data_IF_132334953984
#
_entry.id   IF_132334953984
#
_cell.length_a   1.000
_cell.length_b   1.000
_cell.length_c   1.000
_cell.angle_alpha   90.00
_cell.angle_beta   90.00
_cell.angle_gamma   90.00
#
_symmetry.space_group_name_H-M   'P 1'
#
loop_
_entity.id
_entity.type
_entity.pdbx_description
1 polymer ?
#
# COMPACT_ATOMS: atom_id res chain seq x y z
N UNK A 1 -25.45 8.47 11.28
CA UNK A 1 -24.21 8.13 12.26
C UNK A 1 -23.26 8.42 11.55
N UNK A 2 -22.05 9.12 11.71
CA UNK A 2 -20.71 9.26 10.69
C UNK A 2 -20.19 7.37 10.45
N UNK A 3 -20.11 7.89 9.47
CA UNK A 3 -19.53 6.49 9.46
C UNK A 3 -18.04 6.30 9.45
N UNK A 4 -17.71 5.54 10.42
CA UNK A 4 -15.96 5.49 10.98
C UNK A 4 -15.63 4.34 9.67
N UNK A 5 -14.55 4.89 9.18
CA UNK A 5 -13.76 3.58 8.49
C UNK A 5 -12.17 3.64 9.03
N UNK A 6 -11.88 2.51 9.17
CA UNK A 6 -10.44 2.39 10.39
C UNK A 6 -9.45 1.77 9.09
N UNK A 7 -8.41 1.83 9.03
CA UNK A 7 -7.50 2.33 7.65
C UNK A 7 -6.02 0.82 8.82
N UNK A 8 -5.42 -0.02 8.12
CA UNK A 8 -4.99 -1.19 8.80
C UNK A 8 -3.87 -0.93 7.72
N UNK A 9 -2.77 0.21 7.39
CA UNK A 9 -1.92 -0.28 6.68
C UNK A 9 -0.35 -0.60 7.13
N UNK A 10 0.27 -0.90 5.93
CA UNK A 10 1.71 -2.19 6.65
C UNK A 10 3.10 -1.24 6.08
N UNK A 11 2.52 -0.11 5.74
CA UNK A 11 3.77 0.64 5.51
C UNK A 11 3.82 2.00 6.33
N UNK A 12 4.71 2.62 6.24
CA UNK A 12 4.73 3.61 6.95
C UNK A 12 4.38 5.20 6.28
N UNK A 13 4.04 5.21 5.01
CA UNK A 13 3.67 6.31 4.29
C UNK A 13 1.83 5.94 4.41
N UNK A 14 1.83 5.25 3.90
CA UNK A 14 0.41 4.68 4.57
C UNK A 14 -0.38 5.46 5.61
N UNK A 15 -0.23 5.00 6.85
CA UNK A 15 0.03 5.46 8.22
C UNK A 15 -0.30 6.56 8.29
N UNK A 16 0.76 7.38 7.20
CA UNK A 16 0.58 8.88 7.64
C UNK A 16 -0.15 9.55 6.46
N UNK A 17 -0.60 9.24 4.96
CA UNK A 17 -0.49 9.74 4.41
C UNK A 17 -2.36 8.79 3.48
N UNK A 18 -2.68 8.29 3.56
CA UNK A 18 -4.03 7.12 3.53
C UNK A 18 -5.00 7.69 3.61
N UNK A 19 -5.25 7.96 5.06
CA UNK A 19 -6.28 8.45 5.98
C UNK A 19 -6.91 9.15 4.78
N UNK A 20 -5.94 10.40 4.95
CA UNK A 20 -5.75 11.94 4.68
C UNK A 20 -6.41 11.56 2.66
N UNK A 21 -5.54 10.78 2.11
CA UNK A 21 -5.81 10.74 0.54
C UNK A 21 -7.51 10.45 0.43
N UNK A 22 -8.06 9.33 0.95
CA UNK A 22 -9.50 8.54 1.00
C UNK A 22 -10.63 9.75 1.67
N UNK A 23 -9.80 10.48 2.37
CA UNK A 23 -11.21 11.39 3.43
C UNK A 23 -10.91 12.10 1.83
N UNK A 24 -9.84 12.82 0.97
CA UNK A 24 -10.26 13.62 0.09
C UNK A 24 -11.14 13.13 -1.33
N UNK A 25 -11.17 11.94 -1.48
CA UNK A 25 -11.87 11.56 -2.37
C UNK A 25 -13.60 11.17 -1.97
N UNK A 26 -13.39 10.98 -0.62
CA UNK A 26 -15.49 10.38 -0.67
C UNK A 26 -15.50 11.51 0.20
N UNK A 27 -15.29 12.10 1.13
CA UNK A 27 -15.92 13.33 1.71
C UNK A 27 -16.74 14.11 0.93
N UNK A 28 -16.47 14.37 -0.18
CA UNK A 28 -17.49 15.92 -0.69
C UNK A 28 -18.63 14.65 -1.03
N UNK A 29 -18.40 13.60 -1.00
CA UNK A 29 -19.87 12.73 -2.07
C UNK A 29 -20.37 11.76 -0.50
N UNK A 30 -19.74 11.70 0.52
CA UNK A 30 -19.99 11.27 1.74
C UNK A 30 -20.00 11.62 2.78
N UNK A 31 -20.97 12.76 3.24
CA UNK A 31 -20.83 13.49 4.05
C UNK A 31 -20.91 13.09 5.43
N UNK A 32 -19.83 12.96 6.49
CA UNK A 32 -19.32 12.19 7.73
C UNK A 32 -19.13 11.30 7.89
N UNK A 33 -18.30 10.69 6.69
CA UNK A 33 -17.71 9.67 6.60
C UNK A 33 -15.90 9.95 7.17
N UNK A 34 -15.50 9.33 7.73
CA UNK A 34 -13.99 9.56 8.29
C UNK A 34 -12.97 8.09 8.20
N UNK A 35 -12.03 8.08 7.67
CA UNK A 35 -11.17 7.67 7.37
C UNK A 35 -9.70 7.98 8.64
N UNK A 36 -9.74 6.98 9.53
CA UNK A 36 -8.69 6.42 10.96
C UNK A 36 -7.61 5.36 10.25
N UNK A 37 -6.24 6.29 10.29
CA UNK A 37 -5.30 5.14 9.89
C UNK A 37 -4.89 4.88 11.68
N UNK A 38 -4.97 3.06 11.84
CA UNK A 38 -4.38 2.66 12.96
C UNK A 38 -3.09 2.42 13.05
N UNK A 39 -2.36 2.30 13.85
CA UNK A 39 -1.01 1.85 14.36
C UNK A 39 -0.93 0.86 14.90
N UNK A 40 -0.04 -0.06 14.99
CA UNK A 40 0.20 -1.18 15.60
C UNK A 40 0.70 -1.33 16.98
N UNK A 41 1.52 0.52 17.40
CA UNK A 41 1.71 0.78 18.61
C UNK A 41 1.65 2.39 17.86
N UNK A 42 0.59 2.62 19.23
CA UNK A 42 0.21 4.29 18.95
C UNK A 42 1.22 5.50 19.37
N UNK A 43 2.11 4.62 20.64
CA UNK A 43 2.86 5.99 20.88
C UNK A 43 4.27 6.57 20.13
N UNK A 44 4.58 5.30 19.39
CA UNK A 44 5.69 5.38 17.98
C UNK A 44 4.75 5.43 16.95
N UNK A 45 3.62 5.93 16.55
CA UNK A 45 3.04 5.45 15.14
C UNK A 45 3.56 4.60 14.17
N UNK A 46 3.90 3.44 14.70
CA UNK A 46 4.46 1.75 14.03
C UNK A 46 3.46 1.55 13.48
N UNK A 47 3.13 1.19 12.34
CA UNK A 47 2.72 0.67 11.03
C UNK A 47 2.61 -1.14 11.44
N UNK A 48 1.43 -1.57 10.85
CA UNK A 48 1.85 -3.20 11.36
C UNK A 48 2.59 -3.35 9.99
N UNK A 49 3.29 -4.66 10.33
CA UNK A 49 4.61 -5.30 9.64
C UNK A 49 4.14 -5.73 8.58
N UNK A 50 5.02 -5.05 7.75
CA UNK A 50 4.45 -5.92 6.05
C UNK A 50 4.86 -7.30 5.84
N UNK A 51 3.86 -8.35 5.61
CA UNK A 51 4.26 -9.35 5.88
C UNK A 51 4.64 -9.59 4.27
N UNK A 52 4.70 -9.76 3.45
CA UNK A 52 5.42 -9.17 2.14
C UNK A 52 6.74 -8.75 1.71
N UNK A 53 7.14 -8.15 2.95
CA UNK A 53 9.02 -7.70 3.33
C UNK A 53 9.56 -9.18 3.49
N UNK A 54 10.84 -9.33 2.56
CA UNK A 54 12.11 -10.00 2.98
C UNK A 54 11.71 -11.87 1.83
N UNK A 55 11.29 -11.26 1.02
CA UNK A 55 11.05 -12.80 0.14
C UNK A 55 9.91 -13.42 -0.44
N UNK A 56 9.83 -14.19 -1.29
CA UNK A 56 8.98 -15.25 -1.64
C UNK A 56 8.13 -15.41 -0.49
N UNK A 57 6.56 -15.50 -0.84
CA UNK A 57 5.70 -16.14 0.34
C UNK A 57 5.74 -17.67 -0.26
N UNK A 58 5.84 -18.40 1.18
CA UNK A 58 5.57 -20.07 0.98
C UNK A 58 3.83 -20.27 0.33
N UNK A 59 3.72 -21.38 0.30
CA UNK A 59 2.42 -21.77 -0.07
C UNK A 59 1.58 -21.97 0.64
N UNK A 60 0.81 -21.30 1.38
CA UNK A 60 -0.30 -21.55 2.63
C UNK A 60 -0.65 -22.91 2.50
N UNK A 61 -0.45 -23.47 3.73
CA UNK A 61 -0.78 -25.09 3.69
C UNK A 61 -1.19 -25.11 5.67
N UNK A 62 -1.56 -26.31 5.41
CA UNK A 62 -1.96 -26.57 7.49
C UNK A 62 -0.98 -26.39 7.87
N UNK A 63 0.84 -26.52 7.82
CA UNK A 63 2.02 -26.58 8.32
C UNK A 63 2.28 -25.12 7.98
N UNK A 64 2.12 -23.96 7.17
CA UNK A 64 2.36 -22.65 7.25
C UNK A 64 2.65 -22.37 8.72
N UNK A 65 3.55 -21.73 9.09
CA UNK A 65 3.82 -21.08 10.39
C UNK A 65 3.25 -19.96 10.56
N UNK A 66 2.97 -19.39 11.24
CA UNK A 66 1.42 -18.34 12.04
C UNK A 66 3.17 -17.23 11.77
N UNK A 67 2.81 -16.17 10.48
CA UNK A 67 4.06 -14.77 10.77
C UNK A 67 3.13 -14.41 11.92
N UNK A 68 4.29 -13.77 12.79
CA UNK A 68 3.61 -12.85 13.93
C UNK A 68 3.16 -11.99 13.11
N UNK A 69 3.45 -10.83 12.32
CA UNK A 69 3.11 -9.48 12.56
C UNK A 69 1.54 -9.81 11.50
N UNK A 70 1.01 -10.73 10.42
CA UNK A 70 -0.11 -11.33 9.88
C UNK A 70 -0.97 -11.62 10.79
N UNK A 71 -0.49 -11.81 12.10
CA UNK A 71 -1.73 -12.39 12.96
C UNK A 71 -1.53 -11.58 13.95
N UNK A 72 -1.17 -10.41 13.66
CA UNK A 72 -1.25 -9.24 15.07
C UNK A 72 -2.91 -8.51 13.76
N UNK A 73 -1.89 -8.15 12.51
CA UNK A 73 -3.20 -7.46 11.42
C UNK A 73 -4.07 -7.90 11.36
N UNK A 74 -4.33 -9.25 11.33
CA UNK A 74 -5.73 -10.08 11.63
C UNK A 74 -6.48 -10.03 12.60
N UNK A 75 -6.23 -10.31 13.62
CA UNK A 75 -6.48 -10.08 15.37
C UNK A 75 -7.31 -8.13 15.19
N UNK A 76 -6.31 -7.79 14.94
CA UNK A 76 -6.92 -5.88 14.55
C UNK A 76 -7.73 -5.93 14.03
N UNK A 77 -8.17 -6.42 12.76
CA UNK A 77 -9.18 -6.83 11.98
C UNK A 77 -10.72 -7.34 12.39
N UNK A 78 -10.61 -8.59 13.04
CA UNK A 78 -11.31 -9.26 13.77
C UNK A 78 -12.07 -8.02 15.16
N UNK A 79 -11.34 -7.78 15.71
CA UNK A 79 -11.93 -7.05 17.01
C UNK A 79 -12.54 -5.60 16.15
N UNK A 80 -11.90 -4.95 15.14
CA UNK A 80 -12.69 -3.82 14.19
C UNK A 80 -13.70 -3.92 13.96
N UNK A 81 -13.96 -5.06 13.34
CA UNK A 81 -15.39 -5.97 12.57
C UNK A 81 -16.39 -6.53 13.86
N UNK A 82 -16.08 -6.26 15.15
CA UNK A 82 -16.91 -6.62 15.95
C UNK A 82 -17.24 -5.35 16.74
N UNK A 83 -16.86 -3.91 16.57
CA UNK A 83 -17.26 -2.91 16.51
C UNK A 83 -18.03 -2.19 15.92
N UNK A 84 -19.70 -1.89 17.04
CA UNK A 84 -20.48 -1.75 15.86
C UNK A 84 -20.23 -0.11 15.57
N UNK A 85 -18.93 0.56 15.90
CA UNK A 85 -19.02 1.92 15.70
C UNK A 85 -18.43 2.02 14.21
N UNK A 86 -17.74 1.15 13.93
CA UNK A 86 -16.68 0.86 12.94
C UNK A 86 -17.75 0.29 11.55
N UNK A 87 -17.93 1.35 10.69
CA UNK A 87 -19.03 0.72 9.47
C UNK A 87 -17.72 -0.01 8.47
N UNK A 88 -16.88 0.04 8.49
CA UNK A 88 -15.38 -0.93 7.44
C UNK A 88 -14.22 -0.25 7.68
N UNK A 89 -13.20 -1.92 7.57
CA UNK A 89 -11.96 -1.76 7.86
C UNK A 89 -11.36 -2.00 6.90
N UNK A 90 -10.37 -1.45 6.23
CA UNK A 90 -9.26 -1.24 5.06
C UNK A 90 -8.28 -1.88 5.53
N UNK A 91 -7.62 -2.92 5.53
CA UNK A 91 -6.21 -3.35 5.28
C UNK A 91 -5.56 -3.27 3.71
N UNK A 92 -4.37 -2.51 4.07
CA UNK A 92 -3.49 -2.03 3.00
C UNK A 92 -2.42 -2.84 3.00
N UNK A 93 -1.54 -3.45 1.88
CA UNK A 93 -0.32 -4.04 2.25
C UNK A 93 0.34 -3.65 1.14
N UNK A 94 1.69 -3.28 1.69
CA UNK A 94 2.28 -2.37 0.48
C UNK A 94 3.07 -3.62 0.20
N UNK A 95 2.95 -4.26 -1.40
CA UNK A 95 3.50 -5.37 -2.19
C UNK A 95 4.45 -5.40 -2.93
N UNK A 96 6.07 -5.31 -1.98
CA UNK A 96 6.94 -5.10 -2.24
C UNK A 96 7.53 -6.15 -3.86
N UNK A 97 8.46 -5.24 -4.24
CA UNK A 97 9.01 -5.99 -5.56
C UNK A 97 9.36 -7.73 -5.68
N UNK A 98 9.84 -8.04 -5.01
CA UNK A 98 9.97 -9.14 -4.68
C UNK A 98 8.62 -10.64 -4.53
N UNK A 99 7.69 -9.82 -4.19
CA UNK A 99 6.32 -10.79 -4.38
C UNK A 99 5.29 -9.76 -5.44
N UNK A 100 5.47 -8.98 -6.26
CA UNK A 100 4.70 -8.57 -7.38
C UNK A 100 4.12 -9.21 -8.26
N UNK A 101 4.69 -10.38 -8.62
CA UNK A 101 4.21 -11.61 -9.45
C UNK A 101 3.45 -12.60 -9.15
N UNK A 102 2.81 -12.49 -7.55
CA UNK A 102 1.97 -13.37 -7.17
C UNK A 102 1.38 -12.72 -6.19
N UNK A 103 0.40 -11.84 -6.47
CA UNK A 103 -0.98 -11.20 -5.87
C UNK A 103 -1.84 -12.11 -5.22
N UNK A 104 -1.87 -13.04 -6.11
CA UNK A 104 -2.83 -14.29 -5.37
C UNK A 104 -2.48 -15.12 -4.76
N UNK A 105 -1.02 -15.32 -4.13
CA UNK A 105 -0.63 -15.87 -3.24
C UNK A 105 -0.52 -15.05 -1.88
N UNK A 106 -0.48 -13.94 -1.85
CA UNK A 106 -0.55 -13.02 -1.29
C UNK A 106 -1.59 -12.91 -0.29
N UNK A 107 -3.08 -12.54 -1.64
CA UNK A 107 -4.37 -12.51 -0.98
C UNK A 107 -4.52 -13.77 -0.26
N UNK A 108 -4.42 -15.33 -0.76
CA UNK A 108 -4.90 -16.77 -0.13
C UNK A 108 -4.18 -17.02 0.81
N UNK A 109 -2.52 -16.29 0.93
CA UNK A 109 -2.42 -15.89 2.41
C UNK A 109 -3.22 -15.55 3.61
N UNK A 110 -3.74 -14.05 3.17
CA UNK A 110 -4.32 -13.74 4.06
C UNK A 110 -5.70 -14.39 4.67
N UNK A 111 -6.14 -14.48 3.34
CA UNK A 111 -7.10 -15.63 3.67
C UNK A 111 -7.35 -16.62 4.57
N UNK A 112 -6.06 -17.54 4.76
CA UNK A 112 -5.69 -18.51 5.68
C UNK A 112 -5.95 -18.06 7.00
N UNK A 113 -5.29 -16.73 7.28
CA UNK A 113 -4.69 -16.48 8.24
C UNK A 113 -6.25 -15.72 9.20
N UNK A 114 -7.19 -15.51 8.06
CA UNK A 114 -8.34 -15.26 9.27
C UNK A 114 -8.98 -16.12 9.26
N UNK A 115 -9.20 -17.28 8.63
CA UNK A 115 -9.46 -18.74 8.53
C UNK A 115 -8.65 -19.53 9.84
N UNK A 116 -7.83 -19.56 9.67
CA UNK A 116 -6.96 -20.41 11.10
C UNK A 116 -7.19 -19.21 12.56
N UNK A 117 -7.47 -17.98 12.58
CA UNK A 117 -7.41 -17.45 13.35
C UNK A 117 -8.89 -17.49 13.98
N UNK A 118 -9.92 -17.53 13.42
CA UNK A 118 -11.70 -17.39 13.91
C UNK A 118 -11.64 -18.82 14.63
N UNK A 119 -10.85 -19.99 13.48
CA UNK A 119 -11.27 -21.41 14.44
C UNK A 119 -10.52 -21.46 15.34
N UNK A 120 -8.83 -20.95 15.56
CA UNK A 120 -8.68 -20.95 16.80
C UNK A 120 -9.15 -20.90 18.21
N UNK A 121 -9.84 -19.83 17.63
CA UNK A 121 -10.65 -18.49 18.90
C UNK A 121 -12.29 -18.96 19.19
N UNK A 122 -12.96 -19.79 18.47
CA UNK A 122 -14.14 -19.37 18.37
C UNK A 122 -14.74 -21.04 17.93
N UNK A 123 -13.90 -21.82 17.80
CA UNK A 123 -14.53 -23.49 17.26
C UNK A 123 -15.48 -23.38 18.35
N UNK A 124 -15.45 -23.29 19.60
CA UNK A 124 -16.61 -23.84 20.31
C UNK A 124 -17.91 -22.69 20.49
N UNK A 125 -17.78 -22.34 19.91
CA UNK A 125 -18.99 -21.20 19.75
C UNK A 125 -19.40 -20.94 17.97
N UNK A 126 -20.23 -21.90 17.97
CA UNK A 126 -20.53 -21.86 16.49
C UNK A 126 -21.52 -20.67 16.13
N UNK A 127 -22.18 -20.06 16.81
CA UNK A 127 -22.97 -18.84 16.71
C UNK A 127 -22.20 -17.41 16.59
N UNK A 128 -21.03 -17.34 17.10
CA UNK A 128 -20.14 -16.62 17.56
C UNK A 128 -19.47 -16.71 16.07
N UNK A 129 -18.89 -17.87 15.87
CA UNK A 129 -17.64 -18.50 14.61
C UNK A 129 -19.02 -17.31 13.31
N UNK A 130 -20.05 -18.01 13.67
CA UNK A 130 -20.98 -17.24 12.26
C UNK A 130 -21.14 -15.59 12.15
N UNK A 131 -21.57 -15.31 12.91
CA UNK A 131 -21.60 -13.83 13.10
C UNK A 131 -20.34 -12.87 13.01
N UNK A 132 -19.32 -13.64 13.25
CA UNK A 132 -17.91 -13.16 13.20
C UNK A 132 -17.48 -13.36 11.48
N UNK A 133 -18.18 -13.98 10.87
CA UNK A 133 -18.03 -14.42 9.51
C UNK A 133 -19.08 -13.27 8.81
N UNK A 134 -19.64 -13.55 9.19
CA UNK A 134 -20.74 -12.28 8.38
C UNK A 134 -20.34 -10.95 8.38
N UNK A 135 -19.42 -10.40 9.85
CA UNK A 135 -19.20 -9.27 10.00
C UNK A 135 -17.92 -8.91 9.32
N UNK A 136 -17.08 -9.87 9.13
CA UNK A 136 -15.60 -9.37 8.00
C UNK A 136 -16.24 -9.56 6.82
N UNK A 137 -17.57 -10.44 6.20
CA UNK A 137 -17.74 -10.95 4.79
C UNK A 137 -18.25 -9.38 4.62
N UNK A 138 -18.71 -7.84 5.09
CA UNK A 138 -19.26 -7.29 5.01
C UNK A 138 -18.57 -5.94 5.06
N UNK A 139 -17.60 -5.78 6.16
CA UNK A 139 -17.01 -4.62 7.09
C UNK A 139 -15.18 -4.83 6.59
N UNK A 140 -14.86 -5.88 6.06
CA UNK A 140 -12.93 -5.99 6.23
C UNK A 140 -13.00 -6.23 4.40
N UNK A 141 -12.28 -5.40 4.09
CA UNK A 141 -11.48 -5.78 2.81
C UNK A 141 -10.03 -5.56 3.17
N UNK A 142 -9.48 -6.49 2.39
CA UNK A 142 -7.68 -6.57 1.93
C UNK A 142 -7.55 -5.81 0.27
N UNK A 143 -6.48 -5.17 0.68
CA UNK A 143 -5.94 -4.66 -1.10
C UNK A 143 -4.85 -4.18 -1.01
N UNK A 144 -4.07 -4.23 -2.09
CA UNK A 144 -2.33 -4.33 -2.34
C UNK A 144 -2.09 -2.93 -2.60
N UNK A 145 -1.01 -2.59 -2.50
CA UNK A 145 -0.43 -1.39 -3.67
C UNK A 145 0.58 -1.96 -4.23
N UNK A 146 0.52 -1.88 -5.25
CA UNK A 146 1.58 -2.90 -6.52
C UNK A 146 2.08 -1.96 -6.84
N UNK A 147 4.27 -2.69 -7.45
CA UNK A 147 4.83 -3.46 -6.57
C UNK A 147 5.24 -2.04 -5.31
N UNK A 148 4.29 -1.12 -4.87
CA UNK A 148 4.57 -0.57 -3.82
C UNK A 148 3.92 0.51 -3.74
N UNK A 149 3.34 1.26 -2.69
CA UNK A 149 2.55 2.43 -2.82
C UNK A 149 3.07 3.47 -3.37
N UNK A 150 4.36 4.09 -3.38
CA UNK A 150 4.89 4.79 -4.14
C UNK A 150 4.71 5.15 -5.91
N UNK A 151 4.29 3.79 -6.40
CA UNK A 151 3.70 3.28 -7.40
C UNK A 151 2.48 4.61 -8.25
N UNK A 152 1.66 4.62 -6.91
CA UNK A 152 0.36 5.56 -7.18
C UNK A 152 0.48 7.26 -7.34
N UNK A 153 2.04 7.09 -6.40
CA UNK A 153 2.61 8.98 -7.17
C UNK A 153 2.84 9.16 -8.18
N UNK A 154 3.17 8.24 -9.18
CA UNK A 154 3.36 8.48 -10.31
C UNK A 154 1.78 8.48 -10.98
N UNK A 155 1.12 7.65 -10.73
CA UNK A 155 -0.04 7.98 -11.26
C UNK A 155 -0.58 9.18 -11.44
N UNK A 156 -0.23 10.38 -10.45
CA UNK A 156 -0.31 11.81 -10.30
C UNK A 156 0.44 12.60 -11.10
N UNK A 157 0.57 12.95 -12.11
CA UNK A 157 1.15 14.02 -12.37
C UNK A 157 2.03 15.13 -11.32
N UNK A 158 1.09 15.67 -10.13
CA UNK A 158 1.71 16.57 -9.21
C UNK A 158 2.53 15.75 -8.28
N UNK A 159 2.62 13.89 -8.40
CA UNK A 159 2.92 13.00 -6.94
C UNK A 159 4.25 13.44 -7.33
N UNK A 160 5.47 13.01 -8.05
CA UNK A 160 6.85 13.31 -7.36
C UNK A 160 6.89 14.48 -7.09
N UNK A 161 6.33 15.90 -8.13
CA UNK A 161 6.65 17.20 -7.48
C UNK A 161 6.27 17.46 -6.13
N UNK A 162 4.73 16.44 -5.01
CA UNK A 162 4.70 16.97 -3.95
C UNK A 162 5.54 16.08 -3.31
N UNK A 163 5.87 14.75 -3.54
CA UNK A 163 7.16 14.63 -2.99
C UNK A 163 8.84 15.19 -2.57
N UNK A 164 8.52 16.15 -3.18
CA UNK A 164 9.43 17.33 -3.12
C UNK A 164 11.23 17.12 -4.40
N UNK A 165 10.52 16.66 -5.72
CA UNK A 165 11.17 16.15 -6.78
C UNK A 165 11.44 17.29 -7.14
N UNK A 166 12.75 17.25 -7.55
CA UNK A 166 13.26 18.67 -8.13
C UNK A 166 12.53 18.84 -9.72
N UNK A 167 12.57 20.52 -9.72
CA UNK A 167 12.05 20.71 -10.97
C UNK A 167 12.52 19.79 -12.28
N UNK A 168 13.99 20.04 -12.60
CA UNK A 168 14.88 19.88 -13.41
C UNK A 168 14.86 18.20 -13.83
N UNK A 169 14.01 17.24 -12.77
CA UNK A 169 13.60 15.88 -13.09
C UNK A 169 12.30 15.53 -13.21
N UNK A 170 11.68 16.44 -13.33
CA UNK A 170 10.23 16.92 -13.64
C UNK A 170 9.81 16.81 -15.41
N UNK A 171 8.74 15.73 -16.21
CA UNK A 171 8.39 14.86 -15.33
C UNK A 171 9.01 13.59 -15.08
N UNK A 172 9.10 12.80 -14.60
CA UNK A 172 10.04 11.42 -14.73
C UNK A 172 9.67 10.92 -15.64
N UNK A 173 10.85 9.77 -16.33
CA UNK A 173 10.89 9.46 -17.62
C UNK A 173 10.59 8.05 -17.63
N UNK A 174 8.99 7.92 -17.68
CA UNK A 174 8.37 6.54 -17.25
C UNK A 174 8.51 5.83 -18.88
N UNK A 175 8.74 4.70 -19.00
CA UNK A 175 8.43 4.33 -20.42
C UNK A 175 6.76 4.53 -20.50
N UNK A 176 6.72 4.71 -21.82
CA UNK A 176 5.40 5.20 -22.45
C UNK A 176 4.60 4.06 -22.15
N UNK A 177 2.82 4.13 -22.20
CA UNK A 177 1.69 3.65 -22.09
C UNK A 177 1.69 2.59 -21.04
N UNK A 178 3.17 3.03 -20.02
CA UNK A 178 3.00 1.38 -18.72
C UNK A 178 1.94 2.31 -17.61
N UNK A 179 1.29 1.24 -16.95
CA UNK A 179 0.55 1.41 -15.81
C UNK A 179 1.48 1.70 -15.04
N UNK A 180 2.03 2.57 -14.44
CA UNK A 180 2.43 3.55 -12.95
C UNK A 180 2.02 1.89 -11.56
N UNK A 181 1.47 0.79 -11.71
CA UNK A 181 1.24 -0.09 -10.99
C UNK A 181 2.38 -1.49 -11.58
N UNK A 182 3.05 -0.93 -12.68
CA UNK A 182 3.99 -1.79 -13.11
C UNK A 182 4.88 -0.89 -13.18
N UNK A 183 5.43 0.04 -12.54
CA UNK A 183 6.29 1.34 -12.83
C UNK A 183 7.74 0.66 -13.61
N UNK A 184 7.93 1.32 -14.59
CA UNK A 184 9.53 1.63 -15.27
C UNK A 184 10.17 2.57 -15.39
N UNK A 185 11.34 3.27 -14.78
CA UNK A 185 11.72 4.40 -15.37
C UNK A 185 12.72 3.80 -16.16
N UNK A 186 12.90 4.75 -17.27
CA UNK A 186 13.86 4.80 -18.39
C UNK A 186 14.87 5.81 -18.60
N UNK A 187 14.38 6.68 -17.68
CA UNK A 187 15.67 7.94 -16.96
C UNK A 187 17.27 7.41 -17.59
N UNK A 188 17.97 7.77 -18.65
CA UNK A 188 19.48 6.83 -18.67
C UNK A 188 20.55 8.19 -17.50
N UNK A 189 19.94 9.02 -16.41
CA UNK A 189 20.54 9.60 -15.56
C UNK A 189 20.28 8.76 -14.70
N UNK A 190 18.95 7.81 -14.46
CA UNK A 190 18.68 6.89 -13.12
C UNK A 190 19.43 5.74 -13.36
N UNK A 191 19.33 5.22 -14.38
CA UNK A 191 19.92 3.93 -14.98
C UNK A 191 21.51 4.34 -15.43
N UNK A 192 21.82 4.90 -15.07
CA UNK A 192 23.62 5.24 -15.41
C UNK A 192 23.91 5.38 -13.65
N UNK A 193 23.17 6.46 -12.76
CA UNK A 193 24.05 6.91 -11.57
C UNK A 193 24.95 5.68 -10.62
N UNK A 194 25.72 6.38 -10.89
CA UNK A 194 26.69 5.27 -9.75
C UNK A 194 26.85 6.05 -7.96
N UNK A 195 26.31 7.21 -8.18
CA UNK A 195 26.74 7.97 -6.52
C UNK A 195 27.72 9.04 -6.62
N UNK A 196 28.43 9.18 -7.91
CA UNK A 196 29.59 9.95 -7.99
C UNK A 196 29.30 11.30 -7.59
N UNK A 197 28.06 12.25 -7.91
CA UNK A 197 27.57 13.16 -7.43
C UNK A 197 27.21 13.54 -6.12
N UNK A 198 27.52 12.37 -5.09
CA UNK A 198 26.57 12.41 -4.06
C UNK A 198 27.78 12.69 -2.83
N UNK A 199 28.13 14.19 -2.88
CA UNK A 199 29.17 14.82 -2.22
C UNK A 199 29.25 14.38 -1.24
N UNK A 200 28.13 14.62 0.34
CA UNK A 200 27.96 14.31 1.41
C UNK A 200 28.06 12.79 1.76
N UNK A 201 27.74 11.87 1.09
CA UNK A 201 28.22 10.87 1.30
C UNK A 201 29.37 10.00 0.57
N UNK A 202 29.69 10.36 -0.39
CA UNK A 202 31.11 10.24 -0.83
C UNK A 202 32.44 10.13 0.05
N UNK A 203 31.94 11.30 0.59
CA UNK A 203 33.07 11.68 1.90
C UNK A 203 32.68 11.40 3.53
N UNK A 204 31.67 10.26 3.70
CA UNK A 204 31.82 9.36 4.85
C UNK A 204 32.78 8.29 4.67
N UNK A 205 33.19 7.82 5.76
CA UNK A 205 34.12 6.59 5.95
C UNK A 205 33.10 5.52 5.16
N UNK A 206 33.82 3.84 5.12
CA UNK A 206 33.80 3.01 4.26
C UNK A 206 32.49 2.22 4.81
N UNK A 207 32.62 2.20 6.65
CA UNK A 207 31.37 1.77 7.14
C UNK A 207 30.14 2.69 6.90
N UNK A 208 30.57 4.22 6.68
CA UNK A 208 29.61 5.14 7.02
C UNK A 208 28.27 4.89 5.59
N UNK A 209 29.89 5.25 4.32
CA UNK A 209 28.91 5.07 3.26
C UNK A 209 27.98 3.48 3.15
N UNK A 210 28.43 2.58 3.45
CA UNK A 210 27.76 1.34 3.45
C UNK A 210 26.38 1.42 4.10
N UNK A 211 26.04 1.80 4.69
CA UNK A 211 25.02 2.51 6.05
C UNK A 211 24.11 2.96 5.31
N UNK A 212 24.81 4.24 4.83
CA UNK A 212 24.05 5.39 4.43
C UNK A 212 24.13 5.23 2.66
N UNK A 213 24.05 4.27 1.94
CA UNK A 213 24.12 3.75 0.68
C UNK A 213 22.77 4.73 0.01
N UNK A 214 22.83 4.92 -0.62
CA UNK A 214 21.62 5.80 -1.06
C UNK A 214 20.82 4.97 -2.30
N UNK A 215 19.27 4.27 -2.04
CA UNK A 215 18.86 3.59 -2.00
C UNK A 215 18.81 2.87 -3.12
N UNK A 216 18.67 3.58 -4.69
CA UNK A 216 18.54 3.40 -5.79
C UNK A 216 19.99 2.65 -6.07
N UNK A 217 21.13 2.72 -5.07
CA UNK A 217 22.60 2.12 -4.90
C UNK A 217 22.80 0.93 -4.13
N UNK A 218 21.96 0.35 -3.69
CA UNK A 218 21.97 -0.86 -3.00
C UNK A 218 21.60 -1.83 -3.60
N UNK A 219 22.87 -2.85 -3.30
CA UNK A 219 22.75 -4.33 -4.10
C UNK A 219 22.11 -4.70 -4.13
N UNK A 220 20.57 -5.09 -3.33
CA UNK A 220 19.81 -6.05 -3.92
C UNK A 220 18.43 -5.26 -4.53
N UNK A 221 18.82 -3.40 -4.82
CA UNK A 221 17.79 -2.58 -5.29
C UNK A 221 18.38 -2.56 -6.68
N UNK A 222 19.88 -2.37 -6.96
CA UNK A 222 20.38 -1.81 -8.33
C UNK A 222 20.21 -2.35 -9.67
N UNK A 223 20.17 -3.61 -9.30
CA UNK A 223 19.78 -4.43 -10.24
C UNK A 223 18.28 -4.34 -11.10
N UNK A 224 17.16 -3.67 -10.54
CA UNK A 224 15.68 -3.36 -10.82
C UNK A 224 15.30 -2.20 -10.39
N UNK A 225 16.49 -1.54 -10.21
CA UNK A 225 16.02 0.15 -9.81
C UNK A 225 14.93 0.64 -10.92
N UNK A 226 14.94 0.45 -11.84
CA UNK A 226 13.91 0.75 -12.80
C UNK A 226 12.76 0.31 -12.72
N UNK A 227 12.11 -0.83 -11.51
CA UNK A 227 11.06 -0.79 -11.23
C UNK A 227 10.81 -0.57 -9.80
N UNK A 228 11.37 -0.15 -8.82
CA UNK A 228 11.22 0.06 -7.64
C UNK A 228 11.20 1.50 -7.43
N UNK A 229 9.76 1.34 -6.96
CA UNK A 229 9.21 3.21 -6.86
C UNK A 229 10.14 4.17 -6.13
N UNK A 230 10.11 3.16 -4.87
CA UNK A 230 10.82 3.81 -3.62
C UNK A 230 12.35 4.54 -4.42
N UNK A 231 12.80 3.76 -5.00
CA UNK A 231 14.52 4.33 -5.24
C UNK A 231 14.21 5.14 -6.44
N UNK A 232 13.07 4.96 -7.17
CA UNK A 232 12.77 6.05 -8.18
C UNK A 232 12.29 7.23 -7.28
N UNK A 233 11.55 7.35 -6.47
CA UNK A 233 11.61 8.36 -5.73
C UNK A 233 12.56 9.38 -5.03
N UNK A 234 13.47 8.42 -4.28
CA UNK A 234 14.46 8.86 -3.50
C UNK A 234 15.49 9.71 -4.62
N UNK A 235 15.84 8.92 -6.00
CA UNK A 235 16.65 9.35 -7.01
C UNK A 235 15.76 11.04 -7.01
N UNK A 236 14.71 10.98 -7.38
CA UNK A 236 14.11 11.89 -8.11
C UNK A 236 14.12 13.48 -6.97
N UNK A 237 14.02 13.43 -5.74
CA UNK A 237 14.30 13.85 -5.12
C UNK A 237 15.67 14.14 -4.14
N UNK A 238 16.70 13.33 -5.14
CA UNK A 238 18.67 13.40 -4.95
C UNK A 238 18.44 14.83 -4.36
N UNK A 239 19.30 15.07 -3.37
CA UNK A 239 19.61 15.93 -2.71
C UNK A 239 21.29 15.29 -2.08
N UNK A 240 22.64 16.56 -2.73
CA UNK A 240 23.86 16.04 -2.36
C UNK A 240 24.48 15.92 -1.16
N UNK A 241 23.78 17.14 -0.54
CA UNK A 241 24.28 17.89 1.10
C UNK A 241 23.58 16.85 2.26
N UNK A 242 22.45 15.89 1.43
CA UNK A 242 22.11 14.82 2.55
C UNK A 242 23.09 13.54 2.89
N UNK A 243 22.97 12.97 3.81
CA UNK A 243 23.95 11.67 3.98
C UNK A 243 23.72 10.60 3.08
N UNK A 244 22.24 10.29 2.77
CA UNK A 244 21.59 9.43 1.90
C UNK A 244 21.54 9.96 0.59
N UNK A 245 21.79 10.74 0.29
CA UNK A 245 21.97 11.51 -1.37
C UNK A 245 20.36 12.05 -1.26
N UNK A 246 19.75 11.50 -0.84
CA UNK A 246 17.92 11.86 -0.77
C UNK A 246 17.21 12.67 0.56
N UNK A 247 16.70 13.91 0.14
CA UNK A 247 16.06 14.36 0.82
C UNK A 247 14.35 13.44 1.38
N UNK A 248 14.29 12.77 0.24
CA UNK A 248 13.01 11.71 0.49
C UNK A 248 12.27 11.15 1.93
N UNK A 249 11.75 11.57 2.27
CA UNK A 249 11.42 10.34 3.36
C UNK A 249 9.96 10.02 3.38
N UNK A 250 9.34 8.65 3.27
CA UNK A 250 8.04 8.35 3.47
C UNK A 250 7.55 8.94 4.03
N UNK A 251 7.74 9.01 5.11
CA UNK A 251 6.75 9.37 6.71
C UNK A 251 6.39 10.86 7.03
N UNK A 252 7.25 11.87 5.69
CA UNK A 252 7.04 13.53 5.10
C UNK A 252 6.85 13.46 4.03
N UNK A 253 7.51 13.42 3.01
CA UNK A 253 7.41 14.24 2.06
C UNK A 253 6.69 12.77 1.11
N UNK A 254 6.73 11.62 1.84
CA UNK A 254 5.89 10.62 0.69
C UNK A 254 4.65 10.66 0.92
N UNK A 255 4.66 10.99 2.73
CA UNK A 255 2.93 10.84 3.23
C UNK A 255 2.16 12.23 2.74
N UNK A 256 2.41 13.10 2.70
CA UNK A 256 2.28 14.57 2.10
C UNK A 256 1.62 14.23 0.39
N UNK A 257 2.89 13.58 -0.12
CA UNK A 257 2.30 13.70 -1.66
C UNK A 257 1.03 12.52 -1.52
N UNK A 258 0.81 11.35 -1.25
CA UNK A 258 -0.06 10.83 -0.81
C UNK A 258 -1.55 10.72 -0.63
N UNK A 259 -0.65 11.74 0.61
CA UNK A 259 -2.32 12.79 1.21
C UNK A 259 -3.07 13.98 0.18
N UNK A 260 -2.19 13.81 -1.17
CA UNK A 260 -2.52 15.37 -1.64
C UNK A 260 -2.93 14.40 -3.07
N UNK A 261 -3.14 13.18 -3.42
CA UNK A 261 -3.27 12.48 -4.76
C UNK A 261 -4.61 12.59 -5.19
N UNK A 262 -4.03 13.15 -6.74
CA UNK A 262 -5.19 13.77 -7.32
C UNK A 262 -5.81 12.35 -8.01
N UNK A 263 -6.88 11.46 -7.60
CA UNK A 263 -7.32 10.69 -7.61
C UNK A 263 -8.32 10.68 -8.91
N UNK A 264 -8.38 11.58 -9.64
CA UNK A 264 -9.05 11.73 -10.72
C UNK A 264 -7.66 11.34 -12.22
N UNK A 265 -6.98 11.95 -11.85
CA UNK A 265 -5.31 11.67 -12.52
C UNK A 265 -5.35 10.27 -12.11
N UNK A 266 -5.25 9.85 -11.54
CA UNK A 266 -4.44 8.83 -11.05
C UNK A 266 -5.38 7.48 -11.69
N UNK A 267 -6.54 7.46 -11.72
CA UNK A 267 -7.69 6.61 -12.53
C UNK A 267 -7.93 7.07 -13.81
N UNK A 268 -7.52 8.41 -14.39
CA UNK A 268 -7.97 8.72 -15.75
C UNK A 268 -8.10 7.58 -16.21
N UNK A 269 -6.59 6.96 -16.62
CA UNK A 269 -6.64 5.29 -17.50
C UNK A 269 -7.56 4.12 -16.97
N UNK A 270 -8.67 4.01 -17.58
CA UNK A 270 -9.54 2.31 -17.25
C UNK A 270 -8.97 0.94 -17.21
N UNK A 271 -7.48 1.26 -18.11
CA UNK A 271 -6.88 -0.01 -18.12
C UNK A 271 -5.97 0.15 -17.30
N UNK A 272 -5.25 1.16 -16.37
CA UNK A 272 -4.02 1.15 -15.30
C UNK A 272 -4.94 1.08 -14.06
N UNK A 273 -3.68 1.00 -12.88
CA UNK A 273 -4.02 1.41 -11.38
C UNK A 273 -5.45 0.27 -10.91
N UNK A 274 -4.99 -1.01 -11.46
CA UNK A 274 -6.21 -1.87 -11.56
C UNK A 274 -6.22 -2.33 -9.70
N UNK A 275 -5.17 -2.38 -8.81
CA UNK A 275 -5.47 -2.23 -7.45
C UNK A 275 -5.71 -1.12 -6.56
N UNK A 276 -5.48 0.07 -6.83
CA UNK A 276 -5.65 1.26 -6.85
C UNK A 276 -7.54 1.69 -6.93
N UNK A 277 -7.69 0.81 -8.39
CA UNK A 277 -9.37 1.40 -8.50
C UNK A 277 -10.13 -0.11 -7.96
N UNK A 278 -9.30 -1.08 -7.55
CA UNK A 278 -10.34 -2.12 -6.88
C UNK A 278 -10.35 -1.13 -5.37
N UNK A 279 -9.58 -0.86 -4.77
CA UNK A 279 -9.95 -0.45 -3.52
C UNK A 279 -10.54 0.72 -3.40
N UNK A 280 -10.84 1.96 -4.85
CA UNK A 280 -11.72 3.15 -4.61
C UNK A 280 -13.15 2.41 -4.85
N UNK A 281 -13.24 0.87 -6.10
CA UNK A 281 -14.77 0.98 -6.22
C UNK A 281 -15.57 0.37 -4.71
N UNK A 282 -14.46 -0.60 -4.32
CA UNK A 282 -14.88 -0.96 -2.75
C UNK A 282 -15.60 -0.19 -1.69
N UNK A 283 -15.04 0.81 -1.97
CA UNK A 283 -15.11 1.87 -0.77
C UNK A 283 -16.41 2.89 -1.21
N UNK A 284 -16.20 2.39 -2.65
CA UNK A 284 -17.32 3.34 -3.35
C UNK A 284 -18.90 2.67 -3.55
N UNK A 285 -18.75 1.33 -3.59
CA UNK A 285 -19.83 0.12 -3.44
C UNK A 285 -20.41 -0.06 -1.94
N UNK A 286 -19.54 0.30 -1.15
CA UNK A 286 -19.79 0.49 0.69
C UNK A 286 -20.98 1.50 1.00
N UNK A 287 -20.20 3.03 0.15
CA UNK A 287 -21.22 3.94 0.53
C UNK A 287 -21.97 4.16 -0.42
N UNK A 288 -22.25 3.08 -1.12
CA UNK A 288 -23.02 3.70 -2.06
C UNK A 288 -22.88 4.64 -3.33
N UNK A 289 -22.19 5.37 -3.48
CA UNK A 289 -20.97 5.95 -4.19
C UNK A 289 -21.23 5.82 -5.70
N UNK A 290 -21.78 5.72 -6.94
CA UNK A 290 -21.59 5.82 -7.82
C UNK A 290 -20.64 6.41 -8.43
N UNK A 291 -19.73 6.82 -7.95
CA UNK A 291 -18.42 6.79 -8.36
C UNK A 291 -17.84 7.40 -9.56
N UNK A 292 -17.37 8.49 -9.77
CA UNK A 292 -16.42 9.06 -10.88
C UNK A 292 -15.80 7.81 -11.99
N UNK A 293 -15.19 6.97 -11.00
CA UNK A 293 -13.91 6.07 -11.68
C UNK A 293 -15.12 4.33 -12.02
N UNK A 294 -16.11 4.61 -11.44
CA UNK A 294 -16.74 2.98 -11.55
C UNK A 294 -16.06 2.01 -12.71
N UNK A 295 -15.75 3.00 -14.24
CA UNK A 295 -15.46 2.08 -15.04
C UNK A 295 -14.00 1.96 -15.06
N UNK A 296 -13.61 0.47 -15.46
CA UNK A 296 -12.30 0.47 -15.90
C UNK A 296 -11.84 -1.49 -15.31
N UNK A 297 -10.93 -1.86 -15.61
CA UNK A 297 -10.18 -2.94 -14.98
C UNK A 297 -10.14 -2.66 -13.91
N UNK A 298 -10.26 -3.83 -12.68
CA UNK A 298 -9.56 -4.08 -11.73
C UNK A 298 -9.08 -4.97 -11.47
N UNK A 299 -8.14 -5.31 -10.23
CA UNK A 299 -7.63 -6.16 -10.21
C UNK A 299 -8.08 -7.40 -9.17
N UNK A 300 -8.37 -9.05 -9.92
CA UNK A 300 -9.50 -9.76 -9.45
C UNK A 300 -8.62 -10.27 -8.49
N UNK A 301 -7.70 -10.15 -7.94
CA UNK A 301 -7.24 -10.55 -6.15
C UNK A 301 -8.02 -9.67 -5.31
N UNK A 302 -8.15 -8.60 -5.79
CA UNK A 302 -8.28 -7.71 -4.55
C UNK A 302 -10.05 -6.86 -4.80
N UNK A 303 -10.86 -7.21 -5.97
CA UNK A 303 -11.99 -7.20 -6.19
C UNK A 303 -13.07 -7.44 -5.48
N UNK A 304 -14.18 -6.86 -4.62
CA UNK A 304 -15.48 -6.73 -4.01
C UNK A 304 -15.99 -8.72 -4.90
N UNK A 305 -16.12 -9.52 -4.11
CA UNK A 305 -16.91 -10.76 -4.43
C UNK A 305 -17.94 -10.80 -3.64
N UNK A 306 -19.27 -10.53 -3.79
CA UNK A 306 -20.14 -9.99 -2.97
C UNK A 306 -21.00 -11.76 -3.30
N UNK A 307 -20.98 -12.37 -4.33
CA UNK A 307 -21.59 -13.52 -4.53
C UNK A 307 -20.89 -14.92 -4.28
N UNK A 308 -19.54 -14.69 -4.28
CA UNK A 308 -18.71 -15.66 -3.53
C UNK A 308 -18.67 -16.47 -2.50
N UNK A 309 -19.47 -17.61 -2.03
CA UNK A 309 -19.72 -18.01 -0.81
C UNK A 309 -18.84 -18.14 0.03
N UNK A 310 -17.66 -18.59 -0.71
CA UNK A 310 -16.46 -19.09 -0.27
C UNK A 310 -14.84 -18.13 0.40
N UNK A 311 -15.61 -16.66 0.41
CA UNK A 311 -14.98 -15.60 0.77
C UNK A 311 -14.73 -15.43 2.37
N UNK A 312 -13.76 -15.15 2.87
CA UNK A 312 -13.72 -14.86 4.12
C UNK A 312 -13.59 -13.62 4.66
N UNK A 313 -13.29 -12.49 3.93
CA UNK A 313 -13.66 -11.22 3.35
C UNK A 313 -14.35 -10.73 2.60
N UNK A 314 -14.66 -9.20 2.45
CA UNK A 314 -15.69 -8.61 2.04
C UNK A 314 -15.05 -8.96 -0.06
N UNK A 315 -13.98 -8.83 -0.14
CA UNK A 315 -13.05 -8.85 -1.49
C UNK A 315 -12.12 -10.16 -1.59
N UNK A 316 -11.48 -11.05 -0.18
CA UNK A 316 -11.10 -12.02 -0.70
C UNK A 316 -11.36 -13.08 0.35
#
# INVERSE_FOLDING_TARGET
MPHRVMVLPTGKMELRGLGAALTQRFQPGTPGCTFETVARIMATEEPYAGFTSGGALPIPGPTAKARPALTLLVRKAISLAEDTSVALVLIVDDLELENRHQPALVTATVQHHFTQELLERHHQDPQRLSSLRDALRKKVSFHLAVPMIEAWLFADPAGPKNAGARAAALPPALAPGLDPEGLRLQDPAYLADDGAACACWQGLSPKKQAEHRPLWLREEISPRRAEHPKAAMSWLCLDRDERKCSSYKETEQGAKALASLDWSAALACPDHMRFLRALNNDVSLFFNDPGAFSFGQEAPETTVKLQDPNRTLRNV
#
